data_IF_062939971125
#
_entry.id   IF_062939971125
#
_cell.length_a   1.000
_cell.length_b   1.000
_cell.length_c   1.000
_cell.angle_alpha   90.00
_cell.angle_beta   90.00
_cell.angle_gamma   90.00
#
_symmetry.space_group_name_H-M   'P 1'
#
loop_
_entity.id
_entity.type
_entity.pdbx_description
1 polymer ?
#
# COMPACT_ATOMS: atom_id res chain seq x y z
N UNK A 1 -4.11 -7.14 17.98
CA UNK A 1 -4.44 -8.13 16.69
C UNK A 1 -2.80 -8.21 15.76
N UNK A 2 -2.11 -9.61 15.36
CA UNK A 2 -1.17 -10.04 14.96
C UNK A 2 -1.62 -10.15 13.39
N UNK A 3 -1.23 -9.74 12.59
CA UNK A 3 -1.81 -10.50 10.99
C UNK A 3 -3.10 -10.61 10.67
N UNK A 4 -3.60 -8.95 10.24
CA UNK A 4 -4.49 -8.38 9.63
C UNK A 4 -4.39 -8.25 8.48
N UNK A 5 -4.88 -8.15 7.06
CA UNK A 5 -4.65 -7.84 5.72
C UNK A 5 -5.47 -6.21 5.67
N UNK A 6 -4.09 -4.70 5.40
CA UNK A 6 -4.64 -4.12 5.14
C UNK A 6 -5.57 -3.59 4.50
N UNK A 7 -5.82 -4.56 3.65
CA UNK A 7 -7.35 -4.32 2.92
C UNK A 7 -8.39 -4.68 3.41
N UNK A 8 -8.22 -5.51 4.32
CA UNK A 8 -9.82 -5.93 5.09
C UNK A 8 -9.77 -5.02 6.37
N UNK A 9 -8.77 -4.18 6.37
CA UNK A 9 -8.82 -3.00 7.28
C UNK A 9 -9.39 -1.92 7.05
N UNK A 10 -9.31 -1.71 5.73
CA UNK A 10 -9.77 -0.63 4.54
C UNK A 10 -11.16 -0.74 4.71
N UNK A 11 -11.68 -2.01 4.17
CA UNK A 11 -12.93 -2.49 3.87
C UNK A 11 -13.86 -1.67 5.27
N UNK A 12 -13.42 -2.43 6.40
CA UNK A 12 -14.04 -2.39 7.77
C UNK A 12 -13.79 -1.07 8.47
N UNK A 13 -12.89 -0.08 7.95
CA UNK A 13 -13.26 1.59 8.17
C UNK A 13 -14.02 2.02 7.34
N UNK A 14 -14.27 1.57 6.07
CA UNK A 14 -14.92 2.70 4.82
C UNK A 14 -16.13 1.61 4.30
N UNK A 15 -16.13 0.86 4.26
CA UNK A 15 -17.68 -0.53 3.88
C UNK A 15 -17.05 -0.67 2.05
N UNK A 16 -16.06 -0.25 1.27
CA UNK A 16 -15.81 0.32 0.17
C UNK A 16 -15.24 -0.96 -0.31
N UNK A 17 -14.16 -0.80 -1.56
CA UNK A 17 -13.80 -2.47 -2.01
C UNK A 17 -12.65 -1.63 -2.02
N UNK A 18 -11.39 -2.75 -2.08
CA UNK A 18 -9.97 -2.90 -2.24
C UNK A 18 -9.30 -3.17 -2.78
N UNK A 19 -8.78 -2.19 -3.83
CA UNK A 19 -7.96 -2.95 -4.99
C UNK A 19 -6.39 -2.92 -4.40
N UNK A 20 -6.27 -4.44 -5.29
CA UNK A 20 -4.96 -4.66 -4.87
C UNK A 20 -3.64 -4.44 -6.50
N UNK A 21 -2.88 -3.93 -6.36
CA UNK A 21 -1.64 -3.57 -7.57
C UNK A 21 -0.55 -3.99 -7.02
N UNK A 22 0.05 -4.58 -7.87
CA UNK A 22 1.43 -5.36 -7.80
C UNK A 22 2.52 -4.57 -8.84
N UNK A 23 3.27 -3.80 -7.40
CA UNK A 23 4.35 -3.16 -8.21
C UNK A 23 5.56 -4.25 -8.96
N UNK A 24 6.34 -2.97 -9.76
CA UNK A 24 7.09 -3.23 -10.87
C UNK A 24 6.56 -3.71 -12.25
N UNK A 25 7.42 -4.89 -13.02
CA UNK A 25 6.91 -5.08 -14.38
C UNK A 25 5.42 -5.27 -14.74
N UNK A 26 4.25 -5.52 -13.78
CA UNK A 26 3.28 -5.63 -13.33
C UNK A 26 2.20 -4.83 -13.46
N UNK A 27 2.87 -3.48 -12.68
CA UNK A 27 2.03 -2.25 -12.55
C UNK A 27 1.31 -1.79 -13.91
N UNK A 28 0.19 -1.49 -13.93
CA UNK A 28 -0.30 -0.13 -15.00
C UNK A 28 0.45 0.94 -15.16
N UNK A 29 0.60 1.39 -16.72
CA UNK A 29 1.06 2.44 -17.08
C UNK A 29 0.73 3.82 -16.39
N UNK A 30 -1.08 4.02 -16.18
CA UNK A 30 -1.36 4.84 -15.55
C UNK A 30 -1.16 4.70 -14.11
N UNK A 31 -0.56 4.08 -13.34
CA UNK A 31 -0.68 3.61 -12.00
C UNK A 31 -0.56 4.67 -11.43
N UNK A 32 0.35 6.26 -11.45
CA UNK A 32 0.41 7.95 -10.32
C UNK A 32 -0.85 8.35 -10.73
N UNK A 33 -1.57 8.44 -12.05
CA UNK A 33 -3.01 8.77 -12.33
C UNK A 33 -4.31 7.94 -11.52
N UNK A 34 -3.99 7.02 -11.54
CA UNK A 34 -4.72 6.28 -10.83
C UNK A 34 -4.44 6.70 -8.84
N UNK A 35 -3.74 6.59 -8.84
CA UNK A 35 -3.18 7.35 -7.22
C UNK A 35 -3.37 8.52 -7.05
N UNK A 36 -3.27 9.65 -8.28
CA UNK A 36 -4.02 10.74 -8.13
C UNK A 36 -5.53 11.05 -8.15
N UNK A 37 -5.91 9.92 -8.58
CA UNK A 37 -7.58 10.21 -8.63
C UNK A 37 -7.87 9.50 -7.20
N UNK A 38 -7.60 8.47 -6.73
CA UNK A 38 -7.79 7.48 -5.46
C UNK A 38 -7.66 8.74 -4.50
N UNK A 39 -6.21 9.40 -4.33
CA UNK A 39 -6.01 10.85 -3.18
C UNK A 39 -7.19 11.69 -3.32
N UNK A 40 -7.41 12.17 -4.83
CA UNK A 40 -8.66 13.46 -4.93
C UNK A 40 -9.74 13.48 -4.36
N UNK A 41 -10.35 11.81 -4.17
CA UNK A 41 -11.45 11.43 -3.75
C UNK A 41 -11.06 10.91 -2.33
N UNK A 42 -10.28 11.25 -1.35
CA UNK A 42 -10.05 10.51 -0.41
C UNK A 42 -9.84 9.24 -0.16
N UNK A 43 -9.56 8.72 -1.14
CA UNK A 43 -9.53 6.94 -0.67
C UNK A 43 -8.10 6.83 0.20
N UNK A 44 -8.69 5.35 0.67
CA UNK A 44 -7.11 5.00 1.42
C UNK A 44 -6.25 4.13 1.20
N UNK A 45 -4.97 4.62 0.93
CA UNK A 45 -4.09 4.01 0.00
C UNK A 45 -2.98 3.49 0.97
N UNK A 46 -2.25 2.12 0.85
CA UNK A 46 -1.23 2.22 1.49
C UNK A 46 -0.36 1.09 0.37
N UNK A 47 1.03 0.42 1.25
CA UNK A 47 1.80 -0.03 0.31
C UNK A 47 2.51 -1.33 1.57
N UNK A 48 3.33 -2.10 0.91
CA UNK A 48 4.08 -2.69 2.09
C UNK A 48 5.18 -3.49 0.64
N UNK A 49 6.61 -3.93 1.89
CA UNK A 49 7.36 -4.21 0.88
C UNK A 49 7.67 -6.28 1.26
N UNK A 50 7.58 -7.35 -0.08
CA UNK A 50 7.20 -8.12 0.92
C UNK A 50 8.14 -8.69 1.35
N UNK A 51 8.26 -10.05 2.18
CA UNK A 51 9.25 -10.37 2.96
C UNK A 51 8.97 -12.38 3.14
N UNK A 52 9.99 -13.01 3.58
CA UNK A 52 9.77 -13.86 4.03
C UNK A 52 9.16 -13.91 5.26
N UNK A 53 8.93 -15.19 6.07
CA UNK A 53 8.44 -15.08 7.75
C UNK A 53 9.32 -14.82 8.36
N UNK A 54 10.83 -14.85 7.97
CA UNK A 54 11.82 -14.68 8.82
C UNK A 54 12.43 -13.31 9.09
N UNK A 55 11.87 -12.29 7.71
CA UNK A 55 12.64 -10.80 7.83
C UNK A 55 11.32 -10.06 7.97
N UNK A 56 10.04 -10.73 8.56
CA UNK A 56 8.80 -9.73 8.55
C UNK A 56 9.48 -8.57 9.91
N UNK A 57 9.30 -7.17 9.61
CA UNK A 57 9.37 -6.71 10.57
C UNK A 57 10.79 -6.19 10.87
N UNK A 58 11.57 -6.59 9.67
CA UNK A 58 13.22 -6.63 9.57
C UNK A 58 13.62 -5.26 8.97
N UNK A 59 14.64 -4.56 9.32
CA UNK A 59 15.16 -3.52 8.07
C UNK A 59 15.58 -3.63 7.14
N UNK A 60 14.94 -3.50 5.96
CA UNK A 60 15.61 -3.32 4.27
C UNK A 60 16.26 -2.38 3.71
N UNK A 61 16.05 -2.52 2.81
CA UNK A 61 16.95 -1.57 1.98
C UNK A 61 16.50 0.02 2.14
N UNK A 62 17.91 1.24 2.28
CA UNK A 62 17.17 2.61 2.64
C UNK A 62 16.55 2.77 3.98
N UNK A 63 16.32 2.16 5.13
CA UNK A 63 15.65 2.42 6.22
C UNK A 63 14.64 1.88 6.26
N UNK A 64 14.11 0.93 5.12
CA UNK A 64 12.56 0.90 5.38
C UNK A 64 12.58 -0.67 6.01
N UNK A 65 11.12 -1.06 6.05
CA UNK A 65 10.86 -2.53 7.21
C UNK A 65 10.39 -3.11 6.04
N UNK A 66 10.69 -4.63 5.89
CA UNK A 66 10.15 -5.18 5.28
C UNK A 66 9.06 -6.51 6.05
N UNK A 67 8.04 -6.56 5.61
CA UNK A 67 6.52 -7.04 5.23
C UNK A 67 5.81 -6.33 6.63
N UNK A 68 6.15 -4.85 6.24
CA UNK A 68 5.34 -3.83 7.07
C UNK A 68 4.31 -2.58 6.26
N UNK A 69 3.54 -2.52 6.43
CA UNK A 69 2.36 -1.62 6.04
C UNK A 69 2.82 -0.29 6.31
N UNK A 70 2.64 0.72 4.94
CA UNK A 70 3.06 1.88 4.86
C UNK A 70 1.82 2.87 4.41
N UNK A 71 1.20 3.49 4.93
CA UNK A 71 0.79 4.62 4.39
C UNK A 71 1.04 5.52 3.42
N UNK A 72 0.02 5.55 2.20
CA UNK A 72 0.61 6.83 0.78
C UNK A 72 -0.50 7.95 1.51
N UNK A 73 0.20 8.86 2.01
CA UNK A 73 -0.63 9.88 2.36
C UNK A 73 -0.67 10.71 1.54
N UNK A 74 -0.04 11.58 0.70
CA UNK A 74 0.30 12.41 -0.52
C UNK A 74 0.31 11.76 -1.47
N UNK A 75 -0.50 12.48 -2.81
CA UNK A 75 0.04 12.31 -3.60
C UNK A 75 0.06 13.28 -4.69
N UNK A 76 1.07 13.97 -5.32
CA UNK A 76 1.22 15.86 -6.20
C UNK A 76 2.10 15.00 -7.17
N UNK A 77 1.93 16.00 -8.62
CA UNK A 77 2.90 16.49 -9.17
C UNK A 77 3.87 18.15 -8.44
N UNK A 78 4.55 18.26 -8.65
CA UNK A 78 5.77 18.76 -8.52
C UNK A 78 5.97 20.34 -9.25
#
# INVERSE_FOLDING_TARGET
MRGGSTAEAMEDFTGGLTELIELGEKSPPSLFDIMLRAHSRCSLMACSIDATPQQVETEGPMGLILGHAYSVTDVRTI
#
